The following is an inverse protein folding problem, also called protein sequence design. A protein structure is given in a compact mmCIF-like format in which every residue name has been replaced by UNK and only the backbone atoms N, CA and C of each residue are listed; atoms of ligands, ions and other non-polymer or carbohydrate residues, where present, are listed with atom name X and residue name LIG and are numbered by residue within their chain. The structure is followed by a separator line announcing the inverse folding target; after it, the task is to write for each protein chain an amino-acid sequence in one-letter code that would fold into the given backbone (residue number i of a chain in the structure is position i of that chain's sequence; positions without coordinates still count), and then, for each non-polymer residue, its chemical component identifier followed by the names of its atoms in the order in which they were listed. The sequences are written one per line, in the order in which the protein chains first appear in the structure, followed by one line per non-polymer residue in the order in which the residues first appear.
data_IF_642525552344
#
_entry.id   IF_642525552344
#
_cell.length_a   1.000
_cell.length_b   1.000
_cell.length_c   1.000
_cell.angle_alpha   90.00
_cell.angle_beta   90.00
_cell.angle_gamma   90.00
#
_symmetry.space_group_name_H-M   'P 1'
#
loop_
_entity.id
_entity.type
_entity.pdbx_description
1 polymer ?
#
# COMPACT_ATOMS: atom_id res chain seq x y z
N UNK A 1 55.38 15.81 52.86
CA UNK A 1 53.82 14.62 52.84
C UNK A 1 52.99 15.69 52.73
N UNK A 2 52.61 15.80 51.14
CA UNK A 2 51.86 16.54 49.98
C UNK A 2 50.62 15.74 49.84
N UNK A 3 49.17 16.68 50.22
CA UNK A 3 47.90 15.77 50.37
C UNK A 3 47.50 15.63 48.61
N UNK A 4 47.66 14.25 48.06
CA UNK A 4 46.83 13.90 46.98
C UNK A 4 45.37 13.54 47.23
N UNK A 5 44.45 14.26 47.08
CA UNK A 5 43.28 14.65 47.07
C UNK A 5 42.59 14.34 45.36
N UNK A 6 42.31 13.41 44.91
CA UNK A 6 41.93 13.25 43.63
C UNK A 6 40.67 13.56 43.68
N UNK A 7 40.17 14.79 43.05
CA UNK A 7 38.85 15.08 42.99
C UNK A 7 37.97 13.51 41.83
N UNK A 8 37.27 13.45 42.67
CA UNK A 8 36.27 11.76 41.92
C UNK A 8 34.86 12.61 41.95
N UNK A 9 34.42 13.78 41.12
CA UNK A 9 33.59 14.27 41.55
C UNK A 9 32.93 14.69 39.83
N UNK A 10 33.24 14.04 38.83
CA UNK A 10 32.88 14.30 37.82
C UNK A 10 31.99 13.37 36.67
N UNK A 11 31.69 12.26 37.15
CA UNK A 11 31.39 11.26 36.22
C UNK A 11 30.11 10.72 36.43
N UNK A 12 29.50 10.72 37.83
CA UNK A 12 28.32 10.91 38.08
C UNK A 12 26.90 11.44 37.08
N UNK A 13 27.59 12.55 36.93
CA UNK A 13 26.56 13.51 36.48
C UNK A 13 25.87 13.73 34.62
N UNK A 14 27.33 13.13 33.62
CA UNK A 14 27.30 12.81 32.71
C UNK A 14 26.11 11.41 32.44
N UNK A 15 26.57 10.35 33.32
CA UNK A 15 25.83 9.50 32.97
C UNK A 15 24.07 8.93 33.18
N UNK A 16 24.06 10.12 34.61
CA UNK A 16 23.07 10.17 34.73
C UNK A 16 21.88 11.31 33.90
N UNK A 17 22.32 12.21 33.15
CA UNK A 17 21.98 12.27 32.35
C UNK A 17 21.75 12.29 30.95
N UNK A 18 22.71 11.01 30.31
CA UNK A 18 22.57 10.25 29.65
C UNK A 18 21.50 9.29 29.97
N UNK A 19 21.33 8.88 30.85
CA UNK A 19 20.20 7.86 31.19
C UNK A 19 18.68 8.39 31.15
N UNK A 20 18.75 9.83 31.55
CA UNK A 20 17.55 10.76 31.85
C UNK A 20 17.07 11.43 30.22
N UNK A 21 17.78 11.42 29.35
CA UNK A 21 17.66 11.36 28.24
C UNK A 21 17.31 10.19 27.24
N UNK A 22 17.60 9.08 27.62
CA UNK A 22 17.22 8.00 26.66
C UNK A 22 15.85 7.67 27.27
N UNK A 23 15.63 7.68 28.69
CA UNK A 23 14.28 7.39 29.12
C UNK A 23 13.29 8.84 28.98
N UNK A 24 13.59 9.98 28.68
CA UNK A 24 12.70 11.06 27.64
C UNK A 24 12.81 10.92 26.10
N UNK A 25 13.60 9.92 25.40
CA UNK A 25 13.46 9.59 24.26
C UNK A 25 11.99 8.25 24.11
N UNK A 26 12.33 7.14 25.70
CA UNK A 26 11.48 6.05 25.46
C UNK A 26 10.23 6.82 25.61
N UNK A 27 10.34 7.37 26.31
CA UNK A 27 8.85 7.71 27.01
C UNK A 27 8.02 8.68 25.76
N UNK A 28 8.84 9.11 24.54
CA UNK A 28 8.18 9.90 23.58
C UNK A 28 7.29 8.01 22.65
N UNK A 29 7.67 7.22 22.32
CA UNK A 29 7.08 6.29 21.84
C UNK A 29 6.26 5.72 22.96
N UNK A 30 5.86 5.85 23.52
CA UNK A 30 5.09 5.71 24.83
C UNK A 30 3.51 6.00 24.26
N UNK A 31 2.62 6.03 23.50
CA UNK A 31 1.35 6.84 23.48
C UNK A 31 1.18 7.96 22.49
N UNK A 32 1.20 7.40 21.20
CA UNK A 32 0.89 8.09 20.22
C UNK A 32 -0.29 8.54 20.23
N UNK A 33 -0.70 9.29 21.14
CA UNK A 33 -2.11 9.96 20.69
C UNK A 33 -2.68 10.43 19.57
N UNK A 34 -2.65 9.77 18.16
CA UNK A 34 -3.53 10.00 17.15
C UNK A 34 -3.25 11.77 16.72
N UNK A 35 -2.40 12.48 16.49
CA UNK A 35 -2.81 14.04 16.32
C UNK A 35 -3.87 14.63 15.99
N UNK A 36 -4.87 15.23 16.59
CA UNK A 36 -6.27 15.72 16.21
C UNK A 36 -5.74 15.67 14.61
N UNK A 37 -5.15 16.77 14.01
CA UNK A 37 -4.60 17.07 12.67
C UNK A 37 -4.32 15.50 11.75
N UNK A 38 -3.82 14.39 12.45
CA UNK A 38 -3.27 13.28 11.56
C UNK A 38 -5.11 12.65 11.46
N UNK A 39 -5.43 12.33 12.36
CA UNK A 39 -6.66 11.76 12.54
C UNK A 39 -7.69 12.75 11.13
N UNK A 40 -7.63 13.71 11.16
CA UNK A 40 -8.45 14.63 10.42
C UNK A 40 -7.93 14.82 8.50
N UNK A 41 -6.40 14.75 8.60
CA UNK A 41 -5.99 13.91 7.17
C UNK A 41 -6.41 12.13 7.08
N UNK A 42 -6.50 11.09 7.73
CA UNK A 42 -7.01 10.36 7.88
C UNK A 42 -8.70 10.37 7.32
N UNK A 43 -9.26 10.89 7.87
CA UNK A 43 -10.47 10.94 7.40
C UNK A 43 -10.82 11.56 6.58
N UNK A 44 -10.13 12.44 6.15
CA UNK A 44 -10.16 12.68 4.41
C UNK A 44 -9.58 12.03 3.33
N UNK A 45 -8.45 11.17 3.45
CA UNK A 45 -8.21 10.46 2.68
C UNK A 45 -9.19 9.06 2.31
N UNK A 46 -9.62 8.75 3.28
CA UNK A 46 -10.90 7.82 3.68
C UNK A 46 -12.11 8.06 3.02
N UNK A 47 -12.23 9.32 2.90
CA UNK A 47 -13.81 10.09 2.42
C UNK A 47 -13.34 9.93 0.66
N UNK A 48 -12.27 10.42 0.62
CA UNK A 48 -12.29 10.27 -0.76
C UNK A 48 -11.61 9.03 -1.48
N UNK A 49 -11.20 8.10 -0.72
CA UNK A 49 -10.94 6.74 -1.17
C UNK A 49 -12.56 6.06 -1.19
N UNK A 50 -13.22 6.09 -0.19
CA UNK A 50 -14.61 5.71 -0.35
C UNK A 50 -15.54 6.16 -1.60
N UNK A 51 -15.89 7.43 -1.95
CA UNK A 51 -15.86 8.56 -2.87
C UNK A 51 -15.55 7.62 -4.05
N UNK A 52 -14.10 7.19 -4.05
CA UNK A 52 -13.65 6.90 -5.99
C UNK A 52 -14.38 5.04 -5.91
N UNK A 53 -13.94 4.10 -4.73
CA UNK A 53 -14.83 3.42 -4.58
C UNK A 53 -16.69 3.27 -4.80
N UNK A 54 -16.73 4.39 -4.48
CA UNK A 54 -18.19 4.40 -4.90
C UNK A 54 -19.02 5.01 -5.86
N UNK A 55 -17.94 5.47 -6.65
CA UNK A 55 -18.18 5.75 -8.37
C UNK A 55 -18.08 5.02 -8.53
N UNK A 56 -16.98 4.20 -8.72
CA UNK A 56 -16.30 2.73 -9.16
C UNK A 56 -17.68 1.50 -9.68
N UNK A 57 -18.24 1.53 -8.30
CA UNK A 57 -19.29 0.74 -8.48
C UNK A 57 -20.96 1.25 -9.22
N UNK A 58 -20.62 2.90 -8.95
CA UNK A 58 -21.97 2.80 -8.98
C UNK A 58 -22.53 3.78 -10.39
N UNK A 59 -21.17 3.62 -11.37
CA UNK A 59 -20.81 4.43 -12.25
C UNK A 59 -21.63 2.93 -13.16
N UNK A 60 -20.74 2.09 -13.44
CA UNK A 60 -21.06 1.26 -14.22
C UNK A 60 -22.48 0.88 -14.42
N UNK A 61 -22.99 0.74 -13.19
CA UNK A 61 -24.71 0.47 -13.30
C UNK A 61 -25.32 1.06 -13.64
N UNK A 62 -25.33 2.14 -12.95
CA UNK A 62 -26.24 3.56 -13.65
C UNK A 62 -25.79 4.29 -15.05
N UNK A 63 -24.79 3.90 -15.78
CA UNK A 63 -24.43 4.21 -16.86
C UNK A 63 -25.27 3.68 -18.14
N UNK A 64 -25.95 4.33 -19.09
CA UNK A 64 -26.59 3.51 -19.91
C UNK A 64 -25.97 2.57 -21.33
N UNK A 65 -24.39 3.19 -20.88
CA UNK A 65 -23.69 2.05 -21.92
C UNK A 65 -23.00 1.12 -21.73
N UNK A 66 -22.90 -0.37 -21.94
CA UNK A 66 -22.19 -1.07 -21.96
C UNK A 66 -20.69 -0.82 -22.09
N UNK A 67 -19.55 -1.46 -21.02
CA UNK A 67 -18.32 -1.39 -21.42
C UNK A 67 -18.12 -1.66 -23.04
N UNK A 68 -18.12 -3.30 -23.19
CA UNK A 68 -18.18 -3.90 -24.27
C UNK A 68 -18.95 -3.81 -25.41
N UNK A 69 -20.14 -2.98 -25.64
CA UNK A 69 -20.85 -2.74 -26.79
C UNK A 69 -20.15 -1.87 -27.69
N UNK A 70 -20.25 -2.26 -29.30
CA UNK A 70 -19.62 -1.88 -30.50
C UNK A 70 -20.56 -1.37 -31.00
N UNK A 71 -20.37 0.09 -31.32
CA UNK A 71 -21.33 0.46 -32.75
C UNK A 71 -20.41 1.52 -33.74
N UNK A 72 -20.70 0.66 -34.89
CA UNK A 72 -19.51 1.12 -35.78
C UNK A 72 -19.68 2.46 -36.56
N UNK A 73 -21.18 3.18 -36.15
CA UNK A 73 -21.61 4.17 -36.69
C UNK A 73 -21.01 5.49 -35.97
N UNK A 74 -20.79 5.03 -34.81
CA UNK A 74 -19.91 6.16 -34.20
C UNK A 74 -18.52 5.92 -33.42
N UNK A 75 -17.88 5.24 -34.30
CA UNK A 75 -16.30 5.23 -34.30
C UNK A 75 -15.65 6.77 -33.91
N UNK A 76 -14.45 6.52 -33.14
CA UNK A 76 -13.59 7.76 -33.22
C UNK A 76 -14.50 9.05 -33.12
N UNK A 77 -15.47 9.15 -32.60
CA UNK A 77 -16.97 10.10 -32.21
C UNK A 77 -15.17 10.88 -31.01
N UNK A 78 -15.75 12.61 -30.67
CA UNK A 78 -15.05 13.29 -30.15
C UNK A 78 -16.59 13.14 -28.80
N UNK A 79 -15.77 14.30 -27.84
CA UNK A 79 -16.58 14.43 -26.55
C UNK A 79 -17.67 14.75 -27.02
N UNK A 80 -18.87 14.20 -26.17
CA UNK A 80 -20.53 14.41 -26.69
C UNK A 80 -21.30 14.55 -25.30
N UNK A 81 -22.39 14.88 -25.36
CA UNK A 81 -23.67 14.99 -24.58
C UNK A 81 -23.65 13.29 -24.05
N UNK A 82 -23.93 12.37 -24.86
CA UNK A 82 -24.24 11.04 -24.68
C UNK A 82 -22.84 10.54 -24.36
N UNK A 83 -21.35 10.88 -25.29
CA UNK A 83 -20.41 10.26 -24.74
C UNK A 83 -19.12 11.10 -24.47
N UNK A 84 -19.11 10.90 -23.07
CA UNK A 84 -18.55 11.70 -22.57
C UNK A 84 -17.12 12.08 -22.41
N UNK A 85 -16.51 11.08 -23.21
CA UNK A 85 -15.00 10.40 -23.27
C UNK A 85 -15.08 10.22 -24.52
N UNK A 86 -16.37 10.42 -25.34
CA UNK A 86 -16.11 9.80 -26.87
C UNK A 86 -16.54 8.16 -26.80
N UNK A 87 -15.90 7.90 -27.99
CA UNK A 87 -15.91 6.52 -28.56
C UNK A 87 -14.29 6.17 -28.87
N UNK A 88 -13.86 4.73 -28.86
CA UNK A 88 -12.93 4.12 -29.35
C UNK A 88 -13.13 3.53 -30.68
N UNK A 89 -12.03 3.19 -31.50
CA UNK A 89 -12.32 2.71 -32.74
C UNK A 89 -13.06 1.69 -33.74
N UNK A 90 -13.85 0.88 -32.45
CA UNK A 90 -14.54 0.11 -32.44
C UNK A 90 -15.88 0.94 -31.94
N UNK A 91 -16.50 2.07 -31.74
CA UNK A 91 -17.31 2.93 -31.31
C UNK A 91 -18.05 2.11 -29.72
N UNK A 92 -16.85 2.05 -28.69
CA UNK A 92 -17.09 1.51 -27.63
C UNK A 92 -17.06 2.63 -27.09
N UNK A 93 -17.83 2.67 -25.85
CA UNK A 93 -17.96 4.46 -25.13
C UNK A 93 -16.46 4.10 -24.02
N UNK A 94 -15.68 5.08 -24.24
CA UNK A 94 -14.61 5.16 -23.03
C UNK A 94 -14.88 5.39 -21.96
N UNK A 95 -16.10 6.47 -21.49
CA UNK A 95 -16.38 6.57 -20.18
C UNK A 95 -16.94 5.04 -19.38
N UNK A 96 -17.94 4.53 -19.99
CA UNK A 96 -18.21 3.54 -19.40
C UNK A 96 -16.74 2.41 -19.37
N UNK A 97 -16.37 2.50 -20.18
CA UNK A 97 -14.49 1.46 -20.18
C UNK A 97 -13.94 2.07 -19.19
N UNK A 98 -13.86 3.16 -18.50
CA UNK A 98 -12.90 3.64 -17.63
C UNK A 98 -13.45 3.14 -16.41
N UNK A 99 -14.44 3.33 -16.19
CA UNK A 99 -14.90 2.68 -15.06
C UNK A 99 -15.18 1.64 -14.60
N UNK A 100 -15.35 1.02 -15.37
CA UNK A 100 -15.26 -0.76 -15.69
C UNK A 100 -13.72 -1.56 -14.76
N UNK A 101 -13.39 -0.44 -15.98
CA UNK A 101 -11.64 -0.54 -15.39
C UNK A 101 -10.98 -0.37 -14.21
N UNK A 102 -11.29 0.91 -13.61
CA UNK A 102 -11.31 1.33 -12.08
C UNK A 102 -12.26 -0.07 -11.40
N UNK A 103 -12.93 0.02 -11.26
CA UNK A 103 -13.66 -1.37 -10.72
C UNK A 103 -12.72 -2.29 -10.61
N UNK A 104 -12.12 -2.92 -11.51
CA UNK A 104 -11.64 -4.28 -11.59
C UNK A 104 -10.24 -3.92 -11.14
N UNK A 105 -9.74 -2.73 -11.31
CA UNK A 105 -8.28 -2.14 -10.51
C UNK A 105 -8.13 -1.98 -9.23
N UNK A 106 -9.35 -1.42 -8.31
CA UNK A 106 -9.95 -1.63 -7.30
C UNK A 106 -9.94 -2.74 -6.39
N UNK A 107 -10.48 -3.91 -7.41
CA UNK A 107 -10.74 -4.73 -6.82
C UNK A 107 -9.98 -6.19 -6.43
N UNK A 108 -8.39 -5.73 -7.75
CA UNK A 108 -7.28 -6.32 -7.83
C UNK A 108 -6.52 -5.61 -6.59
N UNK A 109 -6.53 -4.56 -6.48
CA UNK A 109 -5.69 -3.61 -5.67
C UNK A 109 -5.66 -3.62 -4.27
N UNK A 110 -7.17 -3.57 -3.99
CA UNK A 110 -7.88 -4.48 -2.25
C UNK A 110 -7.85 -5.88 -2.03
N UNK A 111 -7.48 -6.63 -3.02
CA UNK A 111 -7.35 -8.02 -2.60
C UNK A 111 -6.17 -8.54 -2.66
N UNK A 112 -4.86 -7.43 -3.08
CA UNK A 112 -3.31 -7.73 -3.18
C UNK A 112 -2.98 -7.30 -1.84
N UNK A 113 -3.53 -5.88 -1.38
CA UNK A 113 -3.08 -5.64 -0.10
C UNK A 113 -3.43 -6.34 1.01
N UNK A 114 -4.82 -6.62 0.63
CA UNK A 114 -4.82 -7.74 1.95
C UNK A 114 -4.42 -8.86 2.12
N UNK A 115 -4.09 -9.54 0.62
CA UNK A 115 -3.32 -10.89 0.79
C UNK A 115 -2.05 -10.53 1.08
N UNK A 116 -1.87 -9.44 1.14
CA UNK A 116 0.15 -9.09 1.45
C UNK A 116 0.37 -8.55 2.59
N UNK A 117 -1.20 -8.08 3.12
CA UNK A 117 -0.75 -7.88 4.90
C UNK A 117 -1.19 -8.92 5.66
N UNK A 118 -1.79 -10.07 5.20
CA UNK A 118 -2.76 -11.24 5.89
C UNK A 118 -0.84 -12.28 5.99
N UNK A 119 -0.46 -12.36 4.84
CA UNK A 119 0.97 -12.89 4.72
C UNK A 119 1.99 -11.99 5.36
N UNK A 120 2.37 -10.85 5.15
CA UNK A 120 3.45 -10.25 5.67
C UNK A 120 3.12 -10.25 7.56
N UNK A 121 1.87 -10.21 8.04
CA UNK A 121 1.89 -9.95 9.19
C UNK A 121 2.29 -11.37 9.94
N UNK A 122 1.53 -12.41 9.36
CA UNK A 122 1.98 -13.96 9.51
C UNK A 122 3.33 -14.40 9.48
N UNK A 123 3.60 -13.79 8.67
CA UNK A 123 5.74 -14.15 8.23
C UNK A 123 6.24 -13.60 8.99
N UNK A 124 5.90 -12.10 9.26
CA UNK A 124 6.32 -11.43 10.15
C UNK A 124 6.37 -11.74 11.71
N UNK A 125 5.16 -11.81 11.93
CA UNK A 125 5.10 -12.71 13.62
C UNK A 125 5.87 -13.84 13.70
N UNK A 126 6.10 -14.64 12.80
CA UNK A 126 6.44 -15.82 13.01
C UNK A 126 8.23 -15.67 13.21
N UNK A 127 8.43 -15.27 12.05
CA UNK A 127 10.03 -14.64 12.21
C UNK A 127 9.91 -13.87 13.32
N UNK A 128 9.52 -12.65 13.74
CA UNK A 128 9.64 -12.31 15.22
C UNK A 128 9.61 -13.23 16.52
N UNK A 129 8.70 -14.06 16.50
CA UNK A 129 8.72 -14.98 17.79
C UNK A 129 9.76 -15.88 17.66
N UNK A 130 9.77 -16.68 16.47
CA UNK A 130 10.74 -17.54 16.69
C UNK A 130 12.35 -17.32 16.59
N UNK A 131 12.95 -16.18 16.39
CA UNK A 131 14.15 -14.96 16.13
C UNK A 131 14.97 -15.90 15.58
N UNK A 132 16.35 -15.28 15.88
CA UNK A 132 17.53 -16.01 15.73
C UNK A 132 17.59 -16.40 13.84
N UNK A 133 18.57 -17.85 14.26
CA UNK A 133 18.24 -18.21 12.66
C UNK A 133 17.36 -18.90 12.35
N UNK A 134 15.97 -18.99 12.19
CA UNK A 134 14.44 -18.62 11.46
C UNK A 134 14.26 -17.74 10.85
N UNK A 135 14.42 -16.51 11.90
CA UNK A 135 14.36 -15.04 11.30
C UNK A 135 15.37 -14.55 10.06
N UNK A 136 16.41 -15.30 10.14
CA UNK A 136 17.54 -15.38 9.00
C UNK A 136 17.53 -16.03 7.51
N UNK A 137 16.93 -17.06 8.27
CA UNK A 137 16.71 -18.44 6.90
C UNK A 137 15.13 -17.38 6.25
N UNK A 138 14.05 -16.82 6.91
CA UNK A 138 13.12 -16.86 6.41
C UNK A 138 13.26 -15.26 5.37
N UNK A 139 14.49 -14.45 6.08
CA UNK A 139 14.81 -13.42 5.27
C UNK A 139 15.61 -13.64 3.82
N UNK A 140 16.46 -14.69 3.93
CA UNK A 140 16.99 -15.47 2.41
C UNK A 140 16.00 -16.06 1.80
N UNK A 141 15.10 -16.31 2.03
CA UNK A 141 14.18 -17.17 1.39
C UNK A 141 13.37 -15.75 0.74
N UNK A 142 13.11 -15.19 1.41
CA UNK A 142 12.65 -13.26 0.69
C UNK A 142 13.39 -12.84 -0.11
N UNK A 143 14.82 -12.96 -0.23
CA UNK A 143 15.93 -12.01 -0.72
C UNK A 143 15.56 -12.83 -2.21
N UNK A 144 15.68 -13.91 -2.11
CA UNK A 144 16.16 -15.28 -3.38
C UNK A 144 14.69 -14.96 -4.21
N UNK A 145 13.80 -14.65 -3.71
CA UNK A 145 12.16 -14.77 -4.06
C UNK A 145 12.02 -13.31 -4.92
N UNK A 146 12.68 -12.61 -4.04
CA UNK A 146 12.66 -10.99 -4.74
C UNK A 146 13.65 -10.44 -5.64
N UNK A 147 14.51 -11.70 -5.99
CA UNK A 147 16.01 -11.33 -6.52
C UNK A 147 15.74 -11.50 -7.72
N UNK A 148 14.54 -12.72 -8.18
CA UNK A 148 14.05 -12.72 -9.87
C UNK A 148 12.87 -11.47 -10.01
N UNK A 149 13.38 -11.14 -11.74
CA UNK A 149 12.37 -10.34 -12.01
C UNK A 149 11.10 -10.25 -11.84
N UNK A 150 9.97 -9.49 -11.52
CA UNK A 150 8.61 -10.23 -11.54
C UNK A 150 8.02 -10.55 -12.95
N UNK A 151 8.60 -9.83 -13.52
CA UNK A 151 7.41 -10.03 -15.20
C UNK A 151 8.27 -11.61 -15.48
N UNK A 152 9.63 -12.13 -15.10
CA UNK A 152 9.52 -13.57 -15.37
C UNK A 152 8.71 -14.65 -14.49
N UNK A 153 8.28 -14.38 -13.20
CA UNK A 153 6.79 -15.26 -12.85
C UNK A 153 5.58 -14.92 -13.21
N UNK A 154 5.13 -13.78 -13.94
CA UNK A 154 4.18 -13.43 -14.61
C UNK A 154 4.32 -14.38 -16.15
N UNK A 155 5.70 -13.88 -16.70
CA UNK A 155 5.18 -14.81 -18.07
C UNK A 155 5.32 -16.21 -17.85
N UNK A 156 5.73 -16.77 -16.73
CA UNK A 156 5.82 -18.69 -16.33
C UNK A 156 4.32 -19.06 -15.88
N UNK A 157 3.72 -17.87 -14.97
CA UNK A 157 2.77 -17.99 -14.84
C UNK A 157 1.71 -18.05 -16.07
N UNK A 158 1.20 -17.23 -16.63
CA UNK A 158 0.58 -17.02 -18.11
C UNK A 158 1.06 -18.16 -18.99
N UNK A 159 2.20 -19.13 -19.58
CA UNK A 159 2.69 -19.68 -19.90
C UNK A 159 2.42 -20.80 -19.53
N UNK A 160 1.94 -21.11 -17.94
CA UNK A 160 1.79 -22.58 -17.50
C UNK A 160 0.14 -22.60 -17.04
N UNK A 161 -0.63 -21.67 -17.10
CA UNK A 161 -1.79 -21.63 -17.00
C UNK A 161 -2.56 -21.76 -18.52
N UNK A 162 -1.88 -21.59 -19.45
CA UNK A 162 -2.23 -21.57 -20.97
C UNK A 162 -2.72 -20.56 -21.30
N UNK A 163 -2.84 -19.49 -22.62
CA UNK A 163 -3.23 -18.52 -23.21
C UNK A 163 -4.55 -18.65 -23.55
N UNK A 164 -5.79 -18.57 -22.61
CA UNK A 164 -6.48 -18.49 -22.65
C UNK A 164 -7.38 -17.69 -24.65
#
# INVERSE_FOLDING_TARGET
MGNFIFHFRGRGTASQNQEKREHRKAGVYGGSRFSRKARRKLLVYGIILGVWVLLAVLVPLFWPFSYSEQNGDIRNQAFSLTHWFGTDRFGRDLFARVWYGAGISLLVGISSALINGILGILVGAFSGWLGGAADMVLMRIGDIISSIPSMIYVILIMLAAGSG
#
